data_IF_582442658603
#
_entry.id   IF_582442658603
#
_cell.length_a   1.000
_cell.length_b   1.000
_cell.length_c   1.000
_cell.angle_alpha   90.00
_cell.angle_beta   90.00
_cell.angle_gamma   90.00
#
_symmetry.space_group_name_H-M   'P 1'
#
loop_
_entity.id
_entity.type
_entity.pdbx_description
1 polymer ?
#
# COMPACT_ATOMS: atom_id res chain seq x y z
N UNK A 1 -15.41 -15.70 4.53
CA UNK A 1 -13.75 -14.81 4.93
C UNK A 1 -13.28 -14.18 3.20
N UNK A 2 -13.76 -13.05 2.77
CA UNK A 2 -13.23 -12.80 1.51
C UNK A 2 -11.66 -12.17 1.32
N UNK A 3 -11.13 -12.90 0.35
CA UNK A 3 -9.84 -12.34 -0.48
C UNK A 3 -9.94 -11.19 -0.93
N UNK A 4 -8.85 -10.35 -0.81
CA UNK A 4 -8.48 -9.34 -1.04
C UNK A 4 -6.86 -9.19 -1.63
N UNK A 5 -6.38 -10.49 -1.91
CA UNK A 5 -5.61 -9.83 -2.88
C UNK A 5 -5.53 -10.07 -4.48
N UNK A 6 -4.77 -9.28 -4.99
CA UNK A 6 -5.04 -8.73 -6.43
C UNK A 6 -3.54 -8.61 -7.16
N UNK A 7 -3.78 -9.00 -8.26
CA UNK A 7 -2.57 -8.53 -9.64
C UNK A 7 -2.27 -7.22 -10.14
N UNK A 8 -1.87 -6.40 -9.79
CA UNK A 8 -1.89 -4.88 -10.60
C UNK A 8 -0.87 -4.92 -11.45
N UNK A 9 -0.99 -4.51 -12.84
CA UNK A 9 0.08 -4.31 -13.69
C UNK A 9 1.36 -5.00 -13.29
N UNK A 10 0.74 -6.62 -13.29
CA UNK A 10 2.48 -7.58 -12.85
C UNK A 10 2.60 -7.68 -11.15
N UNK A 11 2.22 -6.59 -10.32
CA UNK A 11 2.87 -6.71 -9.39
C UNK A 11 1.80 -7.15 -8.58
N UNK A 12 1.76 -8.50 -7.40
CA UNK A 12 1.08 -9.09 -6.76
C UNK A 12 1.12 -8.17 -5.33
N UNK A 13 -0.13 -7.83 -4.84
CA UNK A 13 -0.81 -7.75 -3.74
C UNK A 13 -1.56 -8.15 -2.88
N UNK A 14 -0.97 -8.12 -1.32
CA UNK A 14 -1.69 -8.80 -0.60
C UNK A 14 -3.33 -8.40 -0.22
N UNK A 15 -3.39 -7.41 -0.64
CA UNK A 15 -4.79 -6.58 -0.67
C UNK A 15 -4.77 -5.39 -1.75
N UNK A 16 -6.63 -5.28 -2.21
CA UNK A 16 -6.38 -4.18 -3.17
C UNK A 16 -6.65 -3.04 -2.81
N UNK A 17 -6.12 -2.63 -0.87
CA UNK A 17 -6.76 -1.58 -0.89
C UNK A 17 -4.98 -0.90 -0.24
N UNK A 18 -4.36 0.32 -1.13
CA UNK A 18 -3.15 0.99 -1.25
C UNK A 18 -3.48 2.41 -0.81
N UNK A 19 -2.06 2.97 -0.49
CA UNK A 19 -1.69 4.43 -0.34
C UNK A 19 -1.92 5.18 -1.71
N UNK A 20 -2.39 6.19 -1.82
CA UNK A 20 -2.23 7.03 -2.90
C UNK A 20 -0.73 7.92 -2.57
N UNK A 21 0.19 8.31 -3.62
CA UNK A 21 0.86 9.45 -3.44
C UNK A 21 0.18 10.88 -3.01
N UNK A 22 0.71 10.96 -1.60
CA UNK A 22 0.14 12.58 -1.27
C UNK A 22 0.96 12.68 0.07
N UNK A 23 0.34 13.73 0.97
CA UNK A 23 0.22 14.31 1.84
C UNK A 23 1.18 13.19 2.81
N UNK A 24 0.47 12.17 3.19
CA UNK A 24 0.33 10.63 4.30
C UNK A 24 1.73 9.60 3.42
N UNK A 25 2.41 10.22 3.15
CA UNK A 25 3.49 9.59 1.65
C UNK A 25 4.48 10.42 1.82
N UNK A 26 4.62 11.57 2.19
CA UNK A 26 5.73 12.41 1.78
C UNK A 26 6.82 12.41 2.68
N UNK A 27 6.96 11.39 3.64
CA UNK A 27 7.74 10.85 4.69
C UNK A 27 7.90 9.91 4.77
N UNK A 28 9.81 9.09 4.61
CA UNK A 28 10.11 7.92 5.00
C UNK A 28 9.37 7.29 6.54
N UNK A 29 9.93 8.35 7.26
CA UNK A 29 9.25 7.43 8.54
C UNK A 29 7.35 7.01 8.59
N UNK A 30 6.41 8.08 7.63
CA UNK A 30 5.20 7.93 7.57
C UNK A 30 5.02 6.71 7.08
N UNK A 31 5.72 6.48 5.91
CA UNK A 31 5.25 5.43 5.08
C UNK A 31 6.04 4.07 5.22
N UNK A 32 6.81 4.04 6.23
CA UNK A 32 7.14 2.81 7.04
C UNK A 32 6.12 2.16 8.58
N UNK A 33 5.88 3.35 8.70
CA UNK A 33 4.41 2.91 9.32
C UNK A 33 3.05 2.53 8.67
N UNK A 34 2.82 2.43 7.19
CA UNK A 34 2.19 2.56 6.75
C UNK A 34 2.12 1.15 5.72
N UNK A 35 3.76 1.26 5.84
CA UNK A 35 4.10 -0.61 5.05
C UNK A 35 3.88 -1.55 6.16
N UNK A 36 4.04 -1.38 7.53
CA UNK A 36 3.66 -2.39 8.36
C UNK A 36 2.16 -2.47 8.85
N UNK A 37 1.17 -1.73 7.97
CA UNK A 37 -0.12 -2.28 7.94
C UNK A 37 -0.52 -3.48 6.92
N UNK A 38 -1.82 -3.46 6.54
CA UNK A 38 -2.44 -4.63 6.27
C UNK A 38 -3.06 -3.85 4.94
N UNK A 39 -2.14 -2.89 3.94
CA UNK A 39 -2.11 -2.64 3.17
C UNK A 39 -1.10 -3.20 2.29
N UNK A 40 -2.14 -3.32 0.46
CA UNK A 40 -1.24 -4.00 -0.43
C UNK A 40 -0.21 -3.20 -0.80
N UNK A 41 -0.12 -2.29 -0.94
CA UNK A 41 1.26 -0.71 -0.97
C UNK A 41 0.73 0.51 -0.95
N UNK A 42 2.45 0.89 -0.88
CA UNK A 42 2.32 2.79 -0.76
C UNK A 42 3.36 3.47 -1.15
N UNK A 43 2.21 4.19 -2.28
CA UNK A 43 3.41 5.04 -3.12
C UNK A 43 4.08 6.32 -2.59
N UNK A 44 5.12 6.24 -2.70
CA UNK A 44 5.91 7.48 -2.03
C UNK A 44 5.48 8.71 -3.27
N UNK A 45 5.55 10.10 -2.53
CA UNK A 45 5.51 11.25 -2.95
C UNK A 45 6.84 11.46 -3.73
#
# INVERSE_FOLDING_TARGET
MVDLATDLGGVKLTSCVYNASGPRTGASAAMAKIASSAAGGVLAK
#
